data_IF_944735404799
#
_entry.id   IF_944735404799
#
_cell.length_a   1.000
_cell.length_b   1.000
_cell.length_c   1.000
_cell.angle_alpha   90.00
_cell.angle_beta   90.00
_cell.angle_gamma   90.00
#
_symmetry.space_group_name_H-M   'P 1'
#
loop_
_entity.id
_entity.type
_entity.pdbx_description
1 polymer ?
#
# COMPACT_ATOMS: atom_id res chain seq x y z
N UNK A 1 -22.09 31.69 20.72
CA UNK A 1 -22.07 31.21 19.91
C UNK A 1 -21.40 31.20 18.29
N UNK A 2 -20.59 31.03 17.95
CA UNK A 2 -20.52 31.53 16.43
C UNK A 2 -20.96 29.94 15.56
N UNK A 3 -21.71 30.14 14.69
CA UNK A 3 -22.01 29.39 13.42
C UNK A 3 -20.83 28.76 13.32
N UNK A 4 -20.51 27.22 13.74
CA UNK A 4 -19.47 26.47 13.07
C UNK A 4 -19.82 25.09 12.52
N UNK A 5 -21.29 24.98 12.17
CA UNK A 5 -21.81 24.20 11.78
C UNK A 5 -22.62 23.77 9.98
N UNK A 6 -22.15 24.72 9.46
CA UNK A 6 -22.85 25.12 7.89
C UNK A 6 -21.57 24.78 6.75
N UNK A 7 -20.72 23.65 7.07
CA UNK A 7 -20.09 22.68 6.08
C UNK A 7 -20.88 21.70 5.70
N UNK A 8 -21.73 21.48 4.58
CA UNK A 8 -22.43 20.86 3.80
C UNK A 8 -21.26 19.05 4.02
N UNK A 9 -21.98 18.18 4.21
CA UNK A 9 -21.14 16.89 4.70
C UNK A 9 -21.05 15.71 3.54
N UNK A 10 -20.24 16.48 2.06
CA UNK A 10 -20.63 15.95 1.49
C UNK A 10 -19.68 16.41 0.01
N UNK A 11 -18.90 17.07 0.40
CA UNK A 11 -17.37 17.29 -0.62
C UNK A 11 -16.03 17.09 -0.10
N UNK A 12 -15.89 16.23 0.78
CA UNK A 12 -14.91 15.19 0.93
C UNK A 12 -14.83 14.31 0.07
N UNK A 13 -13.66 14.09 -0.75
CA UNK A 13 -13.16 13.00 -1.61
C UNK A 13 -13.00 11.79 -0.75
N UNK A 14 -12.69 11.51 0.05
CA UNK A 14 -11.83 11.00 1.24
C UNK A 14 -13.12 10.39 1.95
N UNK A 15 -14.50 10.53 3.12
CA UNK A 15 -15.58 10.23 3.07
C UNK A 15 -16.25 9.09 2.19
N UNK A 16 -15.98 8.93 0.47
CA UNK A 16 -16.29 8.26 0.14
C UNK A 16 -16.56 6.52 0.88
N UNK A 17 -16.17 6.03 1.78
CA UNK A 17 -16.47 5.06 2.53
C UNK A 17 -16.42 5.39 3.98
N UNK A 18 -17.10 4.01 5.00
CA UNK A 18 -17.02 4.54 6.08
C UNK A 18 -15.59 4.28 7.05
N UNK A 19 -15.17 3.10 6.26
CA UNK A 19 -13.79 3.70 6.66
C UNK A 19 -13.09 4.17 6.33
N UNK A 20 -12.98 5.02 5.30
CA UNK A 20 -12.44 6.21 4.81
C UNK A 20 -12.19 7.18 6.16
N UNK A 21 -14.06 7.36 6.23
CA UNK A 21 -14.54 8.26 7.26
C UNK A 21 -14.36 7.89 8.52
N UNK A 22 -13.78 6.63 9.16
CA UNK A 22 -13.26 6.40 10.41
C UNK A 22 -11.31 6.21 10.69
N UNK A 23 -11.06 6.49 9.06
CA UNK A 23 -9.34 6.75 8.94
C UNK A 23 -9.32 8.07 9.58
N UNK A 24 -9.98 9.12 8.63
CA UNK A 24 -10.25 10.24 8.96
C UNK A 24 -9.88 10.79 10.19
N UNK A 25 -11.30 10.27 11.24
CA UNK A 25 -11.91 10.28 12.43
C UNK A 25 -10.36 10.02 13.14
N UNK A 26 -9.98 8.91 13.21
CA UNK A 26 -8.84 8.68 13.78
C UNK A 26 -7.16 9.81 13.71
N UNK A 27 -7.17 10.60 12.30
CA UNK A 27 -6.35 11.52 12.73
C UNK A 27 -6.56 12.84 13.29
N UNK A 28 -7.43 13.22 13.35
CA UNK A 28 -8.43 14.60 14.15
C UNK A 28 -8.32 14.00 15.57
N UNK A 29 -8.59 12.86 16.05
CA UNK A 29 -8.62 12.29 17.42
C UNK A 29 -6.79 12.21 17.77
N UNK A 30 -5.99 11.68 16.80
CA UNK A 30 -4.60 12.07 17.34
C UNK A 30 -4.13 13.87 17.62
N UNK A 31 -4.69 14.72 16.48
CA UNK A 31 -4.39 16.17 16.64
C UNK A 31 -4.70 16.37 17.74
N UNK A 32 -6.48 16.15 18.02
CA UNK A 32 -6.60 16.30 19.94
C UNK A 32 -5.79 15.57 20.98
N UNK A 33 -5.55 14.64 20.56
CA UNK A 33 -4.59 14.11 21.79
C UNK A 33 -3.15 14.83 22.24
N UNK A 34 -2.51 15.44 21.20
CA UNK A 34 -1.15 16.69 21.15
C UNK A 34 -1.89 17.72 21.73
N UNK A 35 -2.54 18.20 21.27
CA UNK A 35 -3.34 19.56 21.76
C UNK A 35 -3.65 19.55 23.72
N UNK A 36 -4.00 18.14 23.92
CA UNK A 36 -4.70 18.38 25.44
C UNK A 36 -4.27 17.58 26.29
N UNK A 37 -2.84 16.74 25.48
CA UNK A 37 -2.55 15.90 26.52
C UNK A 37 -1.21 16.07 25.75
N UNK A 38 -0.56 16.53 25.08
CA UNK A 38 0.91 16.44 24.59
C UNK A 38 1.86 14.80 23.71
N UNK A 39 0.59 14.68 23.46
CA UNK A 39 0.99 12.76 23.31
C UNK A 39 1.00 12.74 21.88
N UNK A 40 2.43 12.80 21.78
CA UNK A 40 2.89 12.71 20.03
C UNK A 40 2.71 11.46 19.17
N UNK A 41 2.49 11.94 17.91
CA UNK A 41 2.00 11.04 17.07
C UNK A 41 2.93 11.44 15.20
N UNK A 42 2.63 9.93 14.77
CA UNK A 42 3.03 9.97 13.37
C UNK A 42 1.79 9.16 12.64
N UNK A 43 0.71 9.46 11.93
CA UNK A 43 -0.22 8.94 10.81
C UNK A 43 0.95 8.59 9.68
N UNK A 44 0.45 7.57 9.05
CA UNK A 44 0.87 7.26 7.65
C UNK A 44 0.05 6.51 6.80
N UNK A 45 -0.53 7.32 5.53
CA UNK A 45 -1.13 6.88 4.43
C UNK A 45 -0.67 6.31 3.46
N UNK A 46 -0.17 4.99 3.67
CA UNK A 46 0.40 4.12 2.51
C UNK A 46 -0.88 4.18 1.38
N UNK A 47 -0.04 4.17 0.21
CA UNK A 47 -1.07 3.74 -1.08
C UNK A 47 -1.17 2.48 -1.19
N UNK A 48 -0.53 1.87 -2.36
CA UNK A 48 -1.12 0.16 -2.56
C UNK A 48 0.45 -0.27 -2.20
N UNK A 49 0.38 -1.21 -1.07
CA UNK A 49 1.38 -1.85 -0.41
C UNK A 49 1.31 -3.20 -1.12
N UNK A 50 2.30 -3.61 -1.58
CA UNK A 50 2.76 -5.32 -2.58
C UNK A 50 3.92 -5.61 -1.77
N UNK A 51 3.94 -6.86 -1.84
CA UNK A 51 5.11 -7.49 -1.62
C UNK A 51 4.42 -9.02 -0.76
N UNK A 52 5.58 -9.75 -0.32
CA UNK A 52 5.11 -11.48 0.36
C UNK A 52 4.09 -10.62 1.62
N UNK A 53 3.40 -11.59 1.96
CA UNK A 53 3.08 -11.40 3.18
C UNK A 53 1.19 -10.32 2.82
N UNK A 54 1.42 -10.01 1.72
CA UNK A 54 0.36 -8.65 1.21
C UNK A 54 -0.76 -9.74 0.88
N UNK A 55 -1.64 -10.59 1.66
CA UNK A 55 -3.03 -11.40 1.24
C UNK A 55 -4.54 -10.98 0.85
N UNK A 56 -4.62 -9.55 1.42
CA UNK A 56 -6.20 -9.45 1.90
C UNK A 56 -6.92 -8.18 1.18
N UNK A 57 -7.82 -7.93 0.56
CA UNK A 57 -8.85 -7.21 0.20
C UNK A 57 -8.08 -6.47 -1.10
N UNK A 58 -9.19 -5.70 -2.08
CA UNK A 58 -8.65 -5.71 -3.56
C UNK A 58 -7.42 -4.74 -4.01
N UNK A 59 -6.64 -4.52 -2.78
CA UNK A 59 -5.42 -3.71 -3.09
C UNK A 59 -4.69 -4.93 -2.76
N UNK A 60 -4.58 -5.90 -2.54
CA UNK A 60 -3.70 -7.25 -2.43
C UNK A 60 -3.09 -7.61 -3.84
N UNK A 61 -4.42 -7.66 -4.59
CA UNK A 61 -3.86 -7.83 -6.32
C UNK A 61 -2.85 -8.13 -7.04
N UNK A 62 -1.57 -6.37 -6.79
CA UNK A 62 -0.47 -6.80 -7.18
C UNK A 62 0.69 -8.15 -6.57
N UNK A 63 0.52 -8.38 -5.35
CA UNK A 63 1.01 -9.49 -5.07
C UNK A 63 0.47 -10.21 -5.18
N UNK A 64 -0.64 -11.06 -5.32
CA UNK A 64 -1.41 -12.10 -5.76
C UNK A 64 -1.21 -12.64 -7.44
N UNK A 65 -1.22 -11.67 -8.11
CA UNK A 65 -0.70 -11.33 -9.48
C UNK A 65 0.71 -12.22 -9.82
N UNK A 66 1.74 -11.41 -9.11
CA UNK A 66 3.07 -11.91 -8.40
C UNK A 66 3.16 -13.33 -8.11
N UNK A 67 2.33 -14.01 -7.16
CA UNK A 67 2.43 -15.06 -6.06
C UNK A 67 1.28 -16.19 -7.94
N UNK A 68 0.88 -15.73 -8.52
CA UNK A 68 0.01 -16.43 -9.30
C UNK A 68 1.30 -16.69 -10.36
N UNK A 69 2.02 -15.91 -11.14
CA UNK A 69 3.19 -15.95 -12.05
C UNK A 69 4.21 -17.11 -11.48
N UNK A 70 4.73 -16.76 -10.49
CA UNK A 70 5.49 -17.79 -9.71
C UNK A 70 4.91 -19.23 -9.93
N UNK A 71 3.74 -19.37 -9.55
CA UNK A 71 3.00 -20.73 -9.62
C UNK A 71 2.79 -21.36 -10.80
N UNK A 72 2.94 -20.95 -11.63
CA UNK A 72 2.00 -20.73 -12.73
C UNK A 72 0.60 -20.80 -13.13
N UNK A 73 -0.06 -19.96 -12.30
CA UNK A 73 -1.72 -20.15 -12.60
C UNK A 73 -2.02 -18.27 -13.21
N UNK A 74 -3.08 -18.38 -13.34
CA UNK A 74 -3.44 -17.44 -14.17
C UNK A 74 -4.03 -16.57 -13.44
N UNK A 75 -4.37 -15.00 -13.56
CA UNK A 75 -4.35 -14.02 -12.92
C UNK A 75 -4.18 -13.03 -13.12
N UNK A 76 -6.07 -12.16 -12.71
CA UNK A 76 -6.09 -11.04 -13.38
C UNK A 76 -7.04 -9.40 -12.31
N UNK A 77 -5.58 -8.97 -12.13
CA UNK A 77 -6.09 -7.46 -11.37
C UNK A 77 -7.10 -7.11 -11.67
N UNK A 78 -8.18 -6.61 -10.55
CA UNK A 78 -9.53 -6.05 -10.71
C UNK A 78 -9.70 -4.57 -11.03
N UNK A 79 -8.45 -3.65 -11.09
CA UNK A 79 -8.47 -2.45 -11.13
C UNK A 79 -7.34 -2.45 -12.27
N UNK A 80 -7.37 -0.72 -13.11
CA UNK A 80 -6.41 -0.67 -13.99
C UNK A 80 -6.04 1.49 -13.44
N UNK A 81 -5.35 1.59 -14.18
CA UNK A 81 -4.90 3.35 -13.85
C UNK A 81 -3.16 2.98 -13.50
N UNK A 82 -3.42 4.93 -12.72
CA UNK A 82 -2.15 4.80 -11.95
C UNK A 82 -2.29 4.68 -10.22
N UNK A 83 -1.18 4.00 -9.90
CA UNK A 83 -1.04 3.85 -8.38
C UNK A 83 0.00 3.84 -7.90
N UNK A 84 0.17 4.60 -6.32
CA UNK A 84 1.41 4.36 -5.91
C UNK A 84 1.82 3.28 -5.50
N UNK A 85 2.91 2.48 -5.76
CA UNK A 85 3.38 0.93 -5.56
C UNK A 85 4.30 1.42 -4.19
N UNK A 86 3.66 0.50 -2.75
CA UNK A 86 4.94 0.29 -1.74
C UNK A 86 5.44 -0.63 -1.75
N UNK A 87 6.50 -1.18 -1.85
CA UNK A 87 7.14 -2.36 -1.38
C UNK A 87 6.43 -2.45 0.28
N UNK A 88 5.89 -3.99 0.46
CA UNK A 88 5.77 -3.76 2.15
C UNK A 88 7.25 -3.87 2.79
N UNK A 89 8.03 -4.06 2.73
CA UNK A 89 9.58 -3.94 3.58
C UNK A 89 9.88 -2.50 3.57
N UNK A 90 9.75 -1.84 2.93
CA UNK A 90 9.80 0.25 2.67
C UNK A 90 8.41 0.76 3.45
N UNK A 91 7.33 -0.44 3.52
CA UNK A 91 6.10 0.12 4.68
C UNK A 91 6.15 -0.28 5.86
N UNK A 92 7.13 -0.92 6.29
CA UNK A 92 7.43 -1.92 7.50
C UNK A 92 9.02 -1.25 7.92
N UNK A 93 9.42 -0.61 6.90
CA UNK A 93 10.52 0.21 7.99
C UNK A 93 10.28 1.48 8.11
N UNK A 94 8.92 1.73 7.39
CA UNK A 94 9.10 3.02 7.85
C UNK A 94 7.84 3.30 9.25
N UNK A 95 7.22 2.42 9.29
CA UNK A 95 6.13 2.49 10.30
C UNK A 95 7.15 2.06 11.81
N UNK A 96 8.35 1.16 11.48
CA UNK A 96 9.07 1.15 12.56
C UNK A 96 9.86 1.70 13.25
N UNK A 97 11.05 3.26 12.04
CA UNK A 97 11.21 4.26 12.29
C UNK A 97 10.33 5.24 12.84
N UNK A 98 9.20 5.36 12.74
CA UNK A 98 8.20 6.19 13.84
C UNK A 98 7.49 5.33 14.56
N UNK A 99 7.31 4.44 15.02
CA UNK A 99 7.38 3.95 16.61
C UNK A 99 8.83 3.89 17.33
N UNK A 100 10.05 4.02 16.79
CA UNK A 100 11.15 3.58 17.31
C UNK A 100 11.50 4.88 18.20
N UNK A 101 11.18 5.93 17.40
CA UNK A 101 11.94 7.41 17.70
C UNK A 101 10.98 8.05 18.25
N UNK A 102 10.99 9.65 19.21
CA UNK A 102 10.80 10.39 19.95
C UNK A 102 10.27 11.41 19.01
N UNK A 103 9.43 11.98 18.72
CA UNK A 103 8.80 13.16 18.00
C UNK A 103 7.55 13.90 18.92
N UNK A 104 7.45 15.17 18.17
CA UNK A 104 7.39 16.65 18.74
C UNK A 104 6.06 16.80 17.74
N UNK A 105 4.68 16.68 18.24
CA UNK A 105 3.50 16.92 17.44
C UNK A 105 2.90 15.65 17.28
N UNK A 106 1.93 16.09 16.09
CA UNK A 106 0.59 15.27 15.72
C UNK A 106 1.09 15.37 14.25
N UNK A 107 1.73 14.75 13.67
CA UNK A 107 1.85 14.52 12.00
C UNK A 107 0.86 13.55 10.98
N UNK A 108 0.83 13.77 10.08
CA UNK A 108 0.60 12.94 8.84
C UNK A 108 1.08 12.88 7.56
N UNK A 109 1.52 11.96 7.11
CA UNK A 109 1.81 12.01 5.86
C UNK A 109 1.57 11.06 5.03
N UNK A 110 1.33 11.14 3.71
CA UNK A 110 0.93 10.07 2.85
C UNK A 110 2.02 9.11 2.29
N UNK A 111 2.42 8.24 1.98
CA UNK A 111 3.33 7.29 1.45
C UNK A 111 2.98 6.82 0.17
N UNK A 112 3.28 7.12 -0.71
CA UNK A 112 3.09 7.25 -2.34
C UNK A 112 3.76 6.25 -2.62
N UNK A 113 5.04 5.73 -2.00
CA UNK A 113 6.13 4.96 -2.85
C UNK A 113 6.32 5.25 -4.04
N UNK A 114 6.34 4.27 -5.32
CA UNK A 114 6.63 4.29 -6.63
C UNK A 114 5.27 4.62 -7.32
N UNK A 115 5.08 5.84 -7.52
CA UNK A 115 3.91 5.94 -9.08
C UNK A 115 4.14 5.27 -10.32
N UNK A 116 3.00 4.79 -10.46
CA UNK A 116 3.10 3.99 -12.00
C UNK A 116 1.93 3.55 -12.54
N UNK A 117 1.93 3.00 -13.66
CA UNK A 117 0.72 2.48 -14.11
C UNK A 117 0.51 1.00 -13.73
N UNK A 118 -0.56 0.22 -13.41
CA UNK A 118 -0.88 -1.05 -13.46
C UNK A 118 -0.10 -1.66 -14.77
N UNK A 119 -0.18 -1.15 -15.86
CA UNK A 119 0.47 -1.98 -16.94
C UNK A 119 2.16 -1.82 -17.31
N UNK A 120 2.49 -0.58 -16.38
CA UNK A 120 3.94 -0.67 -16.32
C UNK A 120 4.33 -1.98 -14.96
N UNK A 121 3.77 -2.31 -14.18
CA UNK A 121 3.82 -3.13 -13.43
C UNK A 121 3.92 -4.47 -13.91
N UNK A 122 2.78 -4.80 -14.78
CA UNK A 122 2.60 -6.03 -15.45
C UNK A 122 3.42 -5.95 -16.17
N UNK A 123 4.17 -5.33 -17.10
CA UNK A 123 5.29 -5.15 -17.84
C UNK A 123 6.77 -5.64 -16.95
N UNK A 124 6.93 -5.16 -15.70
CA UNK A 124 7.78 -5.47 -14.89
C UNK A 124 7.85 -6.79 -14.28
N UNK A 125 6.64 -7.52 -14.62
CA UNK A 125 6.26 -8.71 -14.42
C UNK A 125 6.96 -9.59 -14.81
N UNK A 126 6.40 -9.19 -16.31
CA UNK A 126 6.64 -10.30 -17.50
C UNK A 126 8.18 -10.27 -17.99
N UNK A 127 8.75 -9.28 -17.29
CA UNK A 127 10.65 -9.18 -17.31
C UNK A 127 10.79 -10.33 -16.54
N UNK A 128 10.29 -10.92 -15.66
CA UNK A 128 10.57 -11.88 -14.91
C UNK A 128 9.75 -13.45 -15.03
N UNK A 129 8.76 -13.43 -15.30
CA UNK A 129 7.66 -14.79 -16.00
C UNK A 129 6.78 -13.99 -17.53
N UNK A 130 7.94 -14.60 -18.22
CA UNK A 130 7.64 -14.30 -19.97
C UNK A 130 6.33 -14.84 -19.97
N UNK A 131 6.10 -15.84 -19.53
CA UNK A 131 4.74 -16.77 -19.90
C UNK A 131 3.81 -16.52 -19.18
N UNK A 132 3.68 -16.24 -17.52
CA UNK A 132 2.32 -15.80 -16.95
C UNK A 132 1.12 -15.65 -18.04
N UNK A 133 0.05 -15.63 -17.74
CA UNK A 133 -1.12 -15.41 -17.49
C UNK A 133 -1.99 -14.51 -16.69
N UNK A 134 -1.14 -13.12 -16.63
CA UNK A 134 -1.24 -12.18 -15.78
C UNK A 134 -2.27 -10.99 -16.87
N UNK A 135 -3.00 -10.40 -16.19
CA UNK A 135 -4.04 -9.22 -17.14
C UNK A 135 -4.67 -8.33 -15.70
N UNK A 136 -4.71 -7.29 -16.35
CA UNK A 136 -6.02 -5.86 -15.03
C UNK A 136 -6.90 -6.00 -16.16
N UNK A 137 -7.79 -5.49 -15.46
CA UNK A 137 -8.75 -5.19 -15.89
C UNK A 137 -10.38 -4.12 -15.07
N UNK A 138 -11.05 -3.95 -15.24
CA UNK A 138 -12.12 -2.66 -13.87
C UNK A 138 -11.53 -1.56 -14.30
N UNK A 139 -12.24 -0.55 -13.56
CA UNK A 139 -12.00 0.81 -13.46
C UNK A 139 -10.66 0.91 -12.90
N UNK A 140 -10.06 2.52 -13.16
CA UNK A 140 -9.26 2.92 -12.85
C UNK A 140 -9.32 3.30 -10.76
N UNK A 141 -8.22 2.83 -10.11
CA UNK A 141 -8.25 3.07 -8.51
C UNK A 141 -8.42 4.36 -8.64
N UNK A 142 -9.77 4.89 -7.34
CA UNK A 142 -10.52 6.41 -7.28
C UNK A 142 -8.72 7.17 -6.28
N UNK A 143 -7.64 6.83 -6.20
CA UNK A 143 -6.83 7.24 -5.29
C UNK A 143 -5.31 7.77 -6.46
N UNK A 144 -4.97 9.12 -5.83
CA UNK A 144 -4.18 9.86 -6.53
C UNK A 144 -2.73 8.99 -6.53
N UNK A 145 -2.26 8.57 -7.76
CA UNK A 145 -0.19 8.28 -7.79
C UNK A 145 0.26 9.33 -7.73
N UNK A 146 0.19 10.32 -6.92
CA UNK A 146 0.99 11.39 -6.62
C UNK A 146 2.77 11.00 -6.54
N UNK A 147 3.47 11.64 -6.58
CA UNK A 147 5.00 11.66 -6.51
C UNK A 147 4.71 11.69 -4.62
N UNK A 148 5.66 10.74 -3.79
CA UNK A 148 5.65 11.56 -2.53
C UNK A 148 6.61 12.56 -2.20
N UNK A 149 5.75 13.46 -1.62
CA UNK A 149 6.54 14.90 -0.78
C UNK A 149 8.00 14.58 -0.29
N UNK A 150 8.66 13.50 0.64
CA UNK A 150 9.75 13.11 1.01
C UNK A 150 9.70 13.70 2.42
N UNK A 151 8.60 14.39 2.89
CA UNK A 151 8.35 14.88 4.36
C UNK A 151 8.79 13.49 5.48
N UNK A 152 8.39 12.78 5.20
CA UNK A 152 8.53 11.35 5.55
C UNK A 152 9.76 10.98 6.03
N UNK A 153 10.40 10.45 5.15
CA UNK A 153 11.70 10.24 4.79
C UNK A 153 12.61 10.89 5.61
N UNK A 154 12.32 12.62 5.38
CA UNK A 154 12.93 13.40 6.31
C UNK A 154 13.36 13.33 7.53
N UNK A 155 11.63 12.97 8.22
CA UNK A 155 11.59 13.35 9.62
C UNK A 155 12.10 11.86 10.43
N UNK A 156 11.45 10.97 9.37
CA UNK A 156 12.46 9.25 10.28
C UNK A 156 13.28 8.94 9.92
N UNK A 157 14.53 9.95 9.17
CA UNK A 157 15.93 9.31 9.00
C UNK A 157 15.62 8.43 7.72
N UNK A 158 14.76 8.24 7.03
CA UNK A 158 15.15 6.96 5.84
C UNK A 158 15.45 7.43 4.43
N UNK A 159 15.76 6.54 3.60
CA UNK A 159 15.94 7.10 2.00
C UNK A 159 14.75 6.80 1.54
N UNK A 160 14.32 7.16 0.44
CA UNK A 160 13.01 7.39 -0.49
C UNK A 160 13.11 6.04 -0.56
N UNK A 161 11.82 5.47 -1.14
CA UNK A 161 11.34 3.59 -1.20
C UNK A 161 11.88 3.41 -2.44
N UNK A 162 12.16 2.24 -2.21
CA UNK A 162 13.43 1.42 -3.47
C UNK A 162 12.07 1.58 -4.69
N UNK A 163 12.50 1.94 -5.71
CA UNK A 163 11.82 1.99 -7.19
C UNK A 163 11.16 0.57 -7.03
N UNK A 164 9.84 0.15 -8.19
CA UNK A 164 9.10 -0.49 -7.99
C UNK A 164 9.90 -1.54 -8.71
N UNK A 165 10.54 -1.31 -9.52
CA UNK A 165 11.29 -2.85 -10.37
C UNK A 165 12.33 -3.28 -9.39
N UNK A 166 12.70 -2.60 -8.69
CA UNK A 166 13.49 -3.80 -7.60
C UNK A 166 12.78 -4.05 -6.64
N UNK A 167 11.71 -3.59 -5.79
CA UNK A 167 10.33 -4.37 -5.47
C UNK A 167 9.77 -5.39 -6.05
N UNK A 168 9.63 -5.51 -7.17
CA UNK A 168 9.16 -6.95 -8.03
C UNK A 168 10.32 -8.16 -7.72
N UNK A 169 11.38 -7.32 -8.04
CA UNK A 169 12.92 -8.47 -8.00
C UNK A 169 12.69 -8.95 -6.57
N UNK A 170 12.87 -8.04 -5.42
CA UNK A 170 12.68 -8.48 -3.89
C UNK A 170 11.60 -9.41 -3.82
N UNK A 171 10.27 -9.33 -4.14
CA UNK A 171 8.88 -9.88 -4.13
C UNK A 171 9.55 -11.31 -5.03
N UNK A 172 9.89 -11.23 -5.79
CA UNK A 172 10.38 -12.74 -6.68
C UNK A 172 11.15 -13.44 -6.14
N UNK A 173 12.45 -12.48 -5.71
CA UNK A 173 13.68 -13.83 -4.88
C UNK A 173 12.82 -14.04 -3.36
N UNK A 174 11.90 -13.34 -2.71
CA UNK A 174 11.04 -14.02 -1.59
C UNK A 174 10.22 -14.73 -1.76
N UNK A 175 9.58 -15.17 -2.67
CA UNK A 175 8.96 -16.23 -3.16
C UNK A 175 10.04 -17.37 -3.45
N UNK A 176 10.58 -17.08 -3.98
CA UNK A 176 11.96 -18.18 -4.39
C UNK A 176 12.27 -18.27 -3.68
N UNK A 177 13.28 -17.94 -2.45
CA UNK A 177 12.93 -18.28 -1.18
C UNK A 177 12.65 -19.20 -0.42
N UNK A 178 11.35 -18.95 -0.71
CA UNK A 178 10.04 -19.33 0.73
C UNK A 178 9.75 -20.75 -0.27
N UNK A 179 9.61 -21.07 -1.45
CA UNK A 179 9.66 -22.53 -2.13
C UNK A 179 10.71 -23.37 -2.49
N UNK A 180 12.17 -22.67 -2.13
CA UNK A 180 13.13 -23.01 -1.80
C UNK A 180 13.17 -23.93 -0.31
N UNK A 181 12.63 -23.14 0.90
CA UNK A 181 12.31 -23.52 1.84
C UNK A 181 11.16 -25.08 2.00
N UNK A 182 10.70 -25.31 1.15
CA UNK A 182 9.62 -25.98 1.01
C UNK A 182 7.95 -25.37 1.52
N UNK A 183 8.00 -24.26 1.27
CA UNK A 183 7.09 -23.33 1.40
C UNK A 183 5.67 -23.37 0.69
N UNK A 184 4.76 -24.38 0.54
CA UNK A 184 3.78 -24.42 -0.47
C UNK A 184 3.26 -23.25 -0.72
N UNK A 185 3.84 -22.52 -2.08
CA UNK A 185 3.39 -21.08 -2.37
C UNK A 185 1.71 -21.42 -3.43
N UNK A 186 1.60 -22.52 -3.89
CA UNK A 186 -0.07 -23.18 -4.71
C UNK A 186 -0.77 -22.80 -3.40
N UNK A 187 -0.76 -24.03 -2.19
CA UNK A 187 -1.58 -23.89 -1.71
C UNK A 187 -1.94 -22.43 -0.78
N UNK A 188 -0.80 -21.78 -0.70
CA UNK A 188 -1.16 -20.34 -0.15
C UNK A 188 -1.91 -19.25 -1.12
N UNK A 189 -1.60 -19.39 -2.11
CA UNK A 189 -2.14 -18.58 -3.97
C UNK A 189 -3.34 -19.23 -3.60
N UNK A 190 -4.21 -20.33 -3.34
CA UNK A 190 -5.40 -21.14 -3.41
C UNK A 190 -6.12 -20.65 -2.40
N UNK A 191 -5.65 -20.79 -1.00
CA UNK A 191 -5.90 -20.07 0.11
C UNK A 191 -6.09 -18.11 0.13
N UNK A 192 -4.93 -17.69 -0.21
CA UNK A 192 -5.99 -16.83 -0.88
C UNK A 192 -6.85 -16.28 -1.64
N UNK A 193 -6.95 -16.89 -2.46
CA UNK A 193 -8.40 -16.51 -3.39
C UNK A 193 -9.47 -17.32 -3.03
N UNK A 194 -9.54 -18.45 -2.05
CA UNK A 194 -10.59 -18.61 -1.19
C UNK A 194 -11.17 -17.56 -0.05
N UNK A 195 -10.29 -16.77 0.28
CA UNK A 195 -10.41 -15.30 1.46
C UNK A 195 -11.22 -14.04 0.36
N UNK A 196 -11.21 -14.12 -0.86
CA UNK A 196 -11.27 -12.73 -1.65
C UNK A 196 -12.98 -13.08 -1.73
N UNK A 197 -13.70 -12.67 -0.95
CA UNK A 197 -15.50 -12.40 -1.21
C UNK A 197 -15.74 -12.25 -2.74
#
# INVERSE_FOLDING_TARGET
MPARWQRRHGDNDWLATLYGAHKICGEQMAAVYWQDWGVPSIGIRPAIIYGPGRDQGMSAAPTIALMAAEVGEAYTIPFTGDVGFVYVADAAERFIAAASRSFEGAHVFDLNGTPATVTEMLALLSDHYPDAAIDATGDPMPFPAEANSGALEQLIGLPDCRPLAAGIADTVAGFQAAKARGVDLAGMYQHTLGKTP
#
